data_IF_136135442871
#
_entry.id   IF_136135442871
#
_cell.length_a   1.000
_cell.length_b   1.000
_cell.length_c   1.000
_cell.angle_alpha   90.00
_cell.angle_beta   90.00
_cell.angle_gamma   90.00
#
_symmetry.space_group_name_H-M   'P 1'
#
loop_
_entity.id
_entity.type
_entity.pdbx_description
1 polymer ?
#
# COMPACT_ATOMS: atom_id res chain seq x y z
N UNK A 1 10.77 -21.36 -12.96
CA UNK A 1 10.86 -20.71 -11.59
C UNK A 1 10.27 -19.35 -11.64
N UNK A 2 9.72 -18.74 -10.37
CA UNK A 2 8.95 -17.32 -10.48
C UNK A 2 10.30 -16.75 -9.92
N UNK A 3 11.21 -15.65 -10.82
CA UNK A 3 12.99 -15.00 -10.66
C UNK A 3 12.53 -14.49 -9.25
N UNK A 4 11.48 -13.25 -9.36
CA UNK A 4 10.87 -12.66 -8.30
C UNK A 4 10.09 -13.40 -6.76
N UNK A 5 10.07 -14.56 -6.55
CA UNK A 5 9.26 -15.41 -5.76
C UNK A 5 10.54 -14.87 -4.41
N UNK A 6 9.33 -14.30 -3.42
CA UNK A 6 9.60 -13.82 -2.03
C UNK A 6 9.44 -15.22 -1.05
N UNK A 7 10.47 -15.06 -0.36
CA UNK A 7 11.11 -16.53 0.65
C UNK A 7 10.77 -15.75 2.05
N UNK A 8 9.61 -16.14 2.72
CA UNK A 8 9.36 -16.06 3.76
C UNK A 8 10.35 -15.82 4.81
N UNK A 9 10.55 -14.77 5.82
CA UNK A 9 11.65 -14.68 6.96
C UNK A 9 11.05 -15.09 8.15
N UNK A 10 9.95 -14.81 8.23
CA UNK A 10 9.08 -14.90 9.65
C UNK A 10 7.94 -13.92 9.82
N UNK A 11 7.41 -14.23 11.19
CA UNK A 11 6.36 -13.22 11.75
C UNK A 11 7.07 -12.70 12.75
N UNK A 12 6.62 -10.90 12.65
CA UNK A 12 7.65 -10.27 13.13
C UNK A 12 6.72 -8.76 14.12
N UNK A 13 5.22 -9.05 13.80
CA UNK A 13 4.77 -8.37 15.00
C UNK A 13 3.59 -9.22 15.03
N UNK A 14 3.03 -9.03 16.26
CA UNK A 14 1.33 -9.65 16.78
C UNK A 14 0.98 -8.55 17.54
N UNK A 15 -0.22 -8.29 18.00
CA UNK A 15 -1.08 -7.84 18.97
C UNK A 15 -0.66 -8.19 20.31
N UNK A 16 -0.20 -7.96 21.00
CA UNK A 16 -0.12 -7.83 22.79
C UNK A 16 -1.44 -7.95 23.27
N UNK A 17 -1.14 -9.25 24.06
CA UNK A 17 -2.40 -9.50 24.62
C UNK A 17 -2.86 -8.52 25.91
N UNK A 18 -4.03 -8.26 25.95
CA UNK A 18 -4.80 -7.40 26.63
C UNK A 18 -4.36 -5.71 25.93
N UNK A 19 -3.20 -5.73 25.61
CA UNK A 19 -3.70 -4.22 24.19
C UNK A 19 -4.79 -3.89 23.58
N UNK A 20 -5.87 -2.55 24.45
CA UNK A 20 -6.61 -2.34 23.47
C UNK A 20 -6.63 -1.72 22.58
N UNK A 21 -6.08 -1.14 21.96
CA UNK A 21 -5.40 -0.52 21.24
C UNK A 21 -5.18 -2.03 19.40
N UNK A 22 -4.76 -2.85 20.34
CA UNK A 22 -4.80 -3.85 19.07
C UNK A 22 -5.13 -5.19 18.89
N UNK A 23 -5.78 -4.53 19.57
CA UNK A 23 -7.39 -5.90 20.06
C UNK A 23 -7.74 -6.90 18.99
N UNK A 24 -8.08 -6.09 18.10
CA UNK A 24 -8.18 -6.61 16.64
C UNK A 24 -7.82 -6.92 15.59
N UNK A 25 -6.34 -6.81 15.92
CA UNK A 25 -5.09 -7.01 14.70
C UNK A 25 -3.82 -5.97 14.78
N UNK A 26 -3.25 -6.25 14.35
CA UNK A 26 -1.62 -5.49 14.08
C UNK A 26 -1.69 -6.01 12.03
N UNK A 27 -2.01 -4.60 11.29
CA UNK A 27 -1.61 -4.96 9.85
C UNK A 27 -0.88 -3.98 9.17
N UNK A 28 -0.57 -4.50 7.63
CA UNK A 28 -0.52 -3.29 6.68
C UNK A 28 0.66 -2.15 6.85
N UNK A 29 1.90 -2.85 7.32
CA UNK A 29 2.92 -1.49 7.60
C UNK A 29 3.14 -1.04 6.89
N UNK A 30 3.54 0.44 6.62
CA UNK A 30 4.35 0.71 6.00
C UNK A 30 5.82 0.83 6.41
N UNK A 31 6.96 0.65 5.89
CA UNK A 31 8.08 0.97 6.24
C UNK A 31 8.68 1.73 5.53
N UNK A 32 9.50 2.20 6.38
CA UNK A 32 10.87 3.42 5.79
C UNK A 32 12.00 3.80 6.98
N UNK A 33 13.49 3.45 5.96
CA UNK A 33 14.86 4.53 7.29
C UNK A 33 14.33 5.50 7.52
N UNK A 34 14.22 5.76 8.66
CA UNK A 34 14.46 7.18 9.41
C UNK A 34 16.35 7.68 9.30
N UNK A 35 15.96 9.46 10.06
CA UNK A 35 17.52 9.97 9.69
C UNK A 35 18.79 9.40 10.35
N UNK A 36 18.31 8.40 11.39
CA UNK A 36 19.19 7.75 12.05
C UNK A 36 19.54 5.75 11.55
N UNK A 37 19.14 5.93 10.09
CA UNK A 37 19.46 5.16 9.69
C UNK A 37 18.56 3.63 10.47
N UNK A 38 17.84 3.98 11.42
CA UNK A 38 16.63 2.48 11.61
C UNK A 38 15.77 2.40 11.07
N UNK A 39 15.47 1.03 10.85
CA UNK A 39 13.83 0.55 9.87
C UNK A 39 12.81 0.93 11.01
N UNK A 40 11.95 1.39 10.42
CA UNK A 40 10.92 1.69 10.90
C UNK A 40 9.44 0.86 10.19
N UNK A 41 8.66 0.26 11.20
CA UNK A 41 7.70 -0.29 10.75
C UNK A 41 5.88 0.97 11.41
N UNK A 42 5.30 1.13 11.03
CA UNK A 42 3.95 1.96 10.55
C UNK A 42 2.82 1.00 10.44
N UNK A 43 2.49 -0.09 11.58
CA UNK A 43 1.06 -0.83 11.57
C UNK A 43 0.10 0.02 11.48
N UNK A 44 -1.09 -0.78 10.97
CA UNK A 44 -2.27 -0.54 10.74
C UNK A 44 -2.63 -0.66 12.86
N UNK A 45 -3.01 -0.29 13.97
CA UNK A 45 -3.28 -1.20 14.92
C UNK A 45 -4.57 -1.18 15.00
N UNK A 46 -5.51 -2.14 15.31
CA UNK A 46 -6.95 -2.28 14.94
C UNK A 46 -7.57 -2.61 16.69
N UNK A 47 -8.30 -1.53 16.68
CA UNK A 47 -9.24 -1.73 18.37
C UNK A 47 -10.69 -2.25 17.98
N UNK A 48 -10.66 -2.71 19.13
CA UNK A 48 -12.40 -3.42 19.26
C UNK A 48 -13.27 -1.94 18.02
N UNK A 49 -14.39 -2.74 17.23
CA UNK A 49 -14.96 -1.79 16.30
C UNK A 49 -14.61 -1.54 15.21
N UNK A 50 -13.55 -2.07 14.58
CA UNK A 50 -12.31 -1.73 13.83
C UNK A 50 -12.24 0.02 13.86
N UNK A 51 -11.87 0.64 15.13
CA UNK A 51 -10.79 2.06 15.40
C UNK A 51 -9.65 1.30 15.02
N UNK A 52 -9.25 2.18 13.59
CA UNK A 52 -7.89 2.12 13.48
C UNK A 52 -7.06 3.31 13.48
N UNK A 53 -6.00 3.12 13.75
CA UNK A 53 -4.55 4.01 13.91
C UNK A 53 -3.54 3.51 13.22
N UNK A 54 -2.53 4.50 12.85
CA UNK A 54 -1.01 4.22 12.84
C UNK A 54 -0.33 4.41 13.76
N UNK A 55 0.39 3.13 14.32
CA UNK A 55 1.71 2.77 15.16
C UNK A 55 2.94 3.52 14.65
N UNK A 56 3.97 3.31 15.62
CA UNK A 56 4.94 3.59 15.00
C UNK A 56 5.85 2.31 16.00
N UNK A 57 6.80 1.54 15.15
CA UNK A 57 7.72 0.31 15.83
C UNK A 57 8.67 0.32 15.06
N UNK A 58 10.02 0.12 15.66
CA UNK A 58 11.47 0.00 15.04
C UNK A 58 12.09 -1.09 15.39
N UNK A 59 12.04 -1.60 13.28
CA UNK A 59 12.19 -3.32 13.46
C UNK A 59 14.11 -3.68 14.20
N UNK A 60 13.61 -4.89 14.83
CA UNK A 60 14.74 -5.58 15.21
C UNK A 60 15.65 -6.49 14.67
N UNK A 61 17.04 -6.41 14.56
CA UNK A 61 17.22 -7.73 13.64
C UNK A 61 18.49 -8.11 13.98
N UNK A 62 18.91 -9.47 13.63
CA UNK A 62 19.06 -10.54 14.78
C UNK A 62 20.61 -10.33 14.05
N UNK A 63 21.73 -11.21 14.40
CA UNK A 63 23.12 -10.91 13.68
C UNK A 63 23.51 -11.40 12.41
N UNK A 64 23.10 -11.66 11.96
CA UNK A 64 22.44 -11.88 10.54
C UNK A 64 22.30 -10.68 9.40
N UNK A 65 21.29 -9.90 10.57
CA UNK A 65 20.80 -8.60 9.83
C UNK A 65 19.75 -9.24 9.35
N UNK A 66 18.56 -10.29 9.78
CA UNK A 66 16.95 -10.71 9.30
C UNK A 66 16.35 -9.95 10.46
N UNK A 67 15.27 -9.37 10.11
CA UNK A 67 13.98 -9.02 10.81
C UNK A 67 13.99 -9.98 11.79
N UNK A 68 13.34 -9.69 12.90
CA UNK A 68 12.92 -11.24 14.17
C UNK A 68 11.84 -10.03 14.86
N UNK A 69 12.11 -9.33 15.39
CA UNK A 69 11.18 -7.97 16.07
C UNK A 69 10.69 -7.40 16.20
N UNK A 70 9.65 -6.47 16.66
CA UNK A 70 9.59 -4.70 16.70
C UNK A 70 9.59 -4.63 18.17
N UNK A 71 10.16 -3.17 18.42
CA UNK A 71 9.94 -2.58 19.83
C UNK A 71 8.84 -1.35 19.22
N UNK A 72 7.75 -1.62 20.01
CA UNK A 72 6.55 -0.21 19.74
C UNK A 72 7.21 0.82 20.40
N UNK A 73 7.00 2.02 19.64
CA UNK A 73 7.30 2.90 20.51
C UNK A 73 6.19 4.38 20.51
N UNK A 74 5.06 4.26 19.92
CA UNK A 74 3.99 4.79 20.33
C UNK A 74 3.02 4.79 18.74
N UNK A 75 2.02 5.92 18.90
CA UNK A 75 0.87 6.23 17.77
C UNK A 75 1.79 7.25 16.90
N UNK A 76 1.73 6.95 15.89
CA UNK A 76 1.98 8.05 14.97
C UNK A 76 0.76 8.74 14.40
N UNK A 77 -0.06 8.28 13.79
CA UNK A 77 -1.48 8.68 13.86
C UNK A 77 -2.45 8.35 14.24
N UNK A 78 -3.30 9.05 15.16
CA UNK A 78 -4.90 8.61 15.27
C UNK A 78 -6.07 9.89 15.09
N UNK A 79 -7.28 9.11 14.74
CA UNK A 79 -8.49 10.01 14.14
C UNK A 79 -8.71 11.21 14.98
N UNK A 80 -8.48 12.07 13.82
CA UNK A 80 -8.69 12.92 14.81
C UNK A 80 -9.41 14.18 13.92
N UNK A 81 -9.43 13.92 12.38
CA UNK A 81 -10.21 14.56 11.72
C UNK A 81 -11.48 14.24 11.64
N UNK A 82 -12.39 15.15 11.03
CA UNK A 82 -13.87 14.89 10.18
C UNK A 82 -13.83 13.86 9.69
N UNK A 83 -12.86 13.89 8.43
CA UNK A 83 -12.43 12.82 7.47
C UNK A 83 -11.68 11.70 7.68
N UNK A 84 -11.64 11.47 8.99
CA UNK A 84 -10.90 10.27 9.49
C UNK A 84 -11.87 9.80 11.03
N UNK A 85 -12.82 10.17 11.44
CA UNK A 85 -14.07 9.99 12.26
C UNK A 85 -15.49 9.09 11.83
N UNK A 86 -15.57 8.11 11.79
CA UNK A 86 -16.91 7.84 11.56
C UNK A 86 -18.83 8.45 12.96
N UNK A 87 -19.28 8.71 12.39
CA UNK A 87 -20.57 8.48 13.14
C UNK A 87 -20.90 7.46 14.07
N UNK A 88 -21.43 7.41 15.10
CA UNK A 88 -20.88 6.21 16.18
C UNK A 88 -19.57 6.15 16.94
N UNK A 89 -18.60 6.99 16.82
CA UNK A 89 -17.73 6.59 17.49
C UNK A 89 -16.17 5.60 17.12
N UNK A 90 -16.40 5.89 15.84
CA UNK A 90 -15.36 4.50 15.06
C UNK A 90 -14.65 5.33 14.12
N UNK A 91 -13.34 5.42 13.78
CA UNK A 91 -12.86 6.07 13.38
C UNK A 91 -11.34 5.43 12.31
N UNK A 92 -10.95 5.79 11.47
CA UNK A 92 -9.91 4.90 10.30
C UNK A 92 -8.40 6.06 9.74
N UNK A 93 -7.79 5.35 10.68
CA UNK A 93 -6.35 6.06 9.70
C UNK A 93 -5.66 3.92 9.82
N UNK A 94 -5.55 4.04 8.44
CA UNK A 94 -5.58 2.72 7.53
C UNK A 94 -4.49 2.64 6.82
N UNK A 95 -3.79 1.51 6.81
CA UNK A 95 -3.09 0.86 5.19
C UNK A 95 -2.20 1.77 4.79
N UNK A 96 -1.40 2.71 6.42
CA UNK A 96 -0.38 3.71 5.25
C UNK A 96 0.74 3.06 4.73
N UNK A 97 1.47 4.03 3.69
CA UNK A 97 2.62 3.71 2.82
C UNK A 97 3.54 5.41 3.19
N UNK A 98 4.38 5.25 3.57
CA UNK A 98 5.61 6.02 3.67
C UNK A 98 6.58 6.07 2.60
N UNK A 99 7.05 7.11 2.20
CA UNK A 99 7.92 7.45 1.55
C UNK A 99 9.09 8.71 1.36
N UNK A 100 10.20 8.88 1.41
CA UNK A 100 10.75 9.88 1.87
C UNK A 100 10.32 10.63 0.27
N UNK A 101 10.53 11.94 -0.36
CA UNK A 101 9.83 12.35 -1.12
C UNK A 101 10.62 13.15 -1.64
N UNK A 102 11.79 13.12 -2.46
CA UNK A 102 13.15 14.19 -2.51
C UNK A 102 13.10 15.48 -2.68
N UNK A 103 12.13 15.83 -3.75
CA UNK A 103 11.84 17.54 -3.98
C UNK A 103 10.89 17.88 -3.05
N UNK A 104 10.56 17.33 -2.11
CA UNK A 104 9.81 18.07 -1.27
C UNK A 104 10.37 17.64 0.40
N UNK A 105 11.26 17.36 0.26
CA UNK A 105 12.29 17.30 1.93
C UNK A 105 11.40 16.45 2.60
N UNK A 106 10.61 15.84 2.59
CA UNK A 106 9.97 15.28 4.02
C UNK A 106 9.46 13.65 3.33
N UNK A 107 9.41 13.08 4.79
CA UNK A 107 8.46 11.98 4.86
C UNK A 107 7.13 12.27 4.56
N UNK A 108 6.71 11.68 3.28
CA UNK A 108 5.34 12.00 3.03
C UNK A 108 4.35 10.60 3.53
N UNK A 109 3.77 10.19 4.23
CA UNK A 109 2.83 9.27 4.62
C UNK A 109 1.19 9.42 3.85
N UNK A 110 0.55 8.67 2.91
CA UNK A 110 -0.15 8.31 2.28
C UNK A 110 -1.16 7.28 3.21
N UNK A 111 -1.95 7.40 3.50
CA UNK A 111 -3.33 6.28 4.28
C UNK A 111 -4.61 6.85 3.77
N UNK A 112 -5.19 5.94 4.05
CA UNK A 112 -6.61 5.42 3.66
C UNK A 112 -7.62 6.03 5.31
N UNK A 113 -8.07 7.16 4.99
CA UNK A 113 -8.89 8.15 6.19
C UNK A 113 -10.17 7.49 5.66
N UNK A 114 -10.65 6.56 6.86
CA UNK A 114 -11.83 6.37 7.15
C UNK A 114 -12.92 6.91 7.37
N UNK A 115 -13.34 7.92 7.05
CA UNK A 115 -14.43 8.72 7.72
C UNK A 115 -16.15 8.73 7.44
N UNK A 116 -16.67 9.35 7.20
CA UNK A 116 -18.57 9.54 7.18
C UNK A 116 -18.46 9.16 5.70
N UNK A 117 -17.54 9.64 4.96
CA UNK A 117 -18.27 9.71 3.29
C UNK A 117 -17.35 8.45 2.82
N UNK A 118 -16.95 7.40 3.45
CA UNK A 118 -16.23 5.99 3.27
C UNK A 118 -14.54 6.46 3.56
N UNK A 119 -13.75 5.59 2.90
CA UNK A 119 -12.77 5.37 2.25
C UNK A 119 -12.23 6.35 1.27
N UNK A 120 -11.16 7.73 1.76
CA UNK A 120 -10.58 8.38 1.16
C UNK A 120 -9.08 8.40 1.13
N UNK A 121 -8.05 8.74 -0.02
CA UNK A 121 -6.79 9.07 0.69
C UNK A 121 -7.01 10.11 1.23
N UNK A 122 -5.83 10.17 2.58
CA UNK A 122 -5.39 11.43 3.25
C UNK A 122 -3.93 11.07 2.90
N UNK A 123 -2.75 12.81 3.33
CA UNK A 123 -1.66 12.58 3.31
C UNK A 123 -1.03 13.12 4.48
N UNK A 124 -0.37 12.81 5.17
CA UNK A 124 0.82 13.34 6.53
C UNK A 124 2.28 13.61 5.89
N UNK A 125 2.31 14.70 6.31
CA UNK A 125 4.50 14.62 6.07
C UNK A 125 5.15 14.52 7.70
N UNK A 126 6.45 14.29 7.61
CA UNK A 126 7.25 14.76 8.60
C UNK A 126 8.74 14.86 7.82
N UNK A 127 9.60 15.29 8.88
CA UNK A 127 11.26 15.57 8.99
C UNK A 127 12.26 14.51 9.47
N UNK A 128 11.03 14.04 10.65
CA UNK A 128 11.53 12.95 11.28
C UNK A 128 11.05 11.80 12.29
N UNK A 129 10.19 11.13 10.95
CA UNK A 129 9.14 10.12 11.32
C UNK A 129 8.16 9.84 12.88
N UNK A 130 8.44 11.18 13.91
CA UNK A 130 7.80 11.22 15.08
C UNK A 130 6.80 11.97 14.86
N UNK A 131 6.91 13.20 14.76
CA UNK A 131 6.18 14.30 14.51
C UNK A 131 5.55 14.23 13.15
N UNK A 132 3.81 14.21 13.52
CA UNK A 132 3.71 14.42 12.15
C UNK A 132 2.33 15.61 11.54
N UNK A 133 2.48 15.97 10.72
CA UNK A 133 1.24 17.25 10.02
C UNK A 133 0.82 16.52 8.95
N UNK A 134 -0.66 16.54 9.32
CA UNK A 134 -1.78 16.17 8.67
C UNK A 134 -2.05 17.14 7.48
N UNK A 135 -2.15 16.68 6.42
CA UNK A 135 -1.90 17.78 4.96
C UNK A 135 -3.78 17.79 4.51
N UNK A 136 -4.01 16.76 4.77
CA UNK A 136 -5.71 16.97 4.35
C UNK A 136 -6.05 15.43 3.52
N UNK A 137 -6.86 15.69 3.21
CA UNK A 137 -7.73 14.51 1.91
C UNK A 137 -6.92 15.06 0.66
N UNK A 138 -6.56 13.89 -0.38
CA UNK A 138 -6.22 14.20 -1.29
C UNK A 138 -6.79 14.64 -2.55
N UNK A 139 -6.76 15.78 -3.25
CA UNK A 139 -7.31 16.37 -4.27
C UNK A 139 -7.46 15.47 -5.50
N UNK A 140 -8.00 15.23 -6.78
CA UNK A 140 -8.20 14.90 -8.08
C UNK A 140 -8.03 15.88 -9.11
N UNK A 141 -8.52 16.33 -9.94
CA UNK A 141 -8.96 17.03 -11.16
C UNK A 141 -9.97 15.79 -11.53
N UNK A 142 -11.09 16.14 -12.49
CA UNK A 142 -11.91 15.09 -13.25
C UNK A 142 -10.80 14.44 -14.31
N UNK A 143 -11.13 13.06 -14.58
CA UNK A 143 -11.01 12.71 -15.52
C UNK A 143 -12.08 12.04 -16.81
N UNK A 144 -11.87 12.51 -17.81
CA UNK A 144 -12.74 12.28 -18.47
C UNK A 144 -14.77 11.87 -18.13
N UNK A 145 -15.08 11.40 -18.08
CA UNK A 145 -16.63 11.00 -17.11
C UNK A 145 -16.45 10.44 -14.98
N UNK A 146 -15.17 10.23 -14.79
CA UNK A 146 -14.82 9.87 -13.58
C UNK A 146 -14.82 11.21 -12.83
N UNK A 147 -15.17 11.25 -11.64
CA UNK A 147 -14.78 12.39 -10.48
C UNK A 147 -14.14 11.51 -9.06
N UNK A 148 -13.06 11.46 -9.14
CA UNK A 148 -12.46 10.45 -8.32
C UNK A 148 -12.84 11.03 -6.85
N UNK A 149 -12.79 12.25 -6.22
CA UNK A 149 -13.40 13.03 -5.48
C UNK A 149 -14.75 12.31 -4.86
N UNK A 150 -15.49 11.98 -5.52
CA UNK A 150 -16.30 11.48 -5.54
C UNK A 150 -16.87 10.02 -5.37
N UNK A 151 -15.79 9.35 -5.12
CA UNK A 151 -15.86 7.53 -5.05
C UNK A 151 -14.70 7.15 -3.93
N UNK A 152 -14.87 6.11 -3.21
CA UNK A 152 -13.93 6.02 -2.25
C UNK A 152 -12.57 5.47 -3.18
N UNK A 153 -11.74 5.79 -2.41
CA UNK A 153 -10.23 5.44 -2.75
C UNK A 153 -9.19 4.93 -2.23
N UNK A 154 -8.24 4.24 -2.14
CA UNK A 154 -7.29 3.23 -0.89
C UNK A 154 -5.54 3.25 -1.94
N UNK A 155 -5.26 2.57 -1.20
CA UNK A 155 -3.91 2.14 -1.94
C UNK A 155 -2.86 3.02 -2.21
N UNK A 156 -2.88 4.15 -2.13
CA UNK A 156 -2.00 5.13 -2.32
C UNK A 156 -0.56 5.12 -2.23
N UNK A 157 0.51 5.37 -2.66
CA UNK A 157 1.79 5.25 -2.52
C UNK A 157 2.59 6.48 -3.78
N UNK A 158 3.46 7.03 -3.07
CA UNK A 158 4.33 8.11 -3.74
C UNK A 158 5.40 7.83 -4.55
N UNK A 159 5.59 8.03 -5.31
CA UNK A 159 7.14 8.04 -5.86
C UNK A 159 8.08 9.02 -4.96
N UNK A 160 9.32 8.33 -4.77
CA UNK A 160 10.92 9.05 -4.18
C UNK A 160 11.19 10.41 -4.64
N UNK A 161 10.91 10.12 -6.28
CA UNK A 161 11.44 11.49 -6.40
C UNK A 161 10.04 12.29 -7.86
N UNK A 162 11.10 13.13 -8.32
CA UNK A 162 9.65 14.11 -9.07
C UNK A 162 9.76 13.37 -10.41
N UNK A 163 9.04 13.41 -11.18
CA UNK A 163 8.79 12.61 -12.38
C UNK A 163 8.26 13.82 -13.39
N UNK A 164 8.72 13.51 -14.95
CA UNK A 164 7.80 14.14 -15.99
C UNK A 164 6.03 13.67 -15.98
N UNK A 165 5.27 14.43 -15.46
CA UNK A 165 3.81 14.04 -15.78
C UNK A 165 3.52 13.87 -17.39
N UNK A 166 2.41 13.16 -17.99
CA UNK A 166 2.27 13.00 -19.50
C UNK A 166 2.01 14.30 -20.36
N UNK A 167 2.33 15.75 -19.50
CA UNK A 167 2.41 17.11 -20.26
C UNK A 167 3.74 17.53 -20.31
N UNK A 168 4.75 17.14 -19.26
CA UNK A 168 6.05 16.85 -19.86
C UNK A 168 6.58 18.04 -18.27
N UNK A 169 5.85 18.54 -17.35
CA UNK A 169 6.43 18.98 -16.15
C UNK A 169 6.65 17.85 -14.99
N UNK A 170 7.27 18.78 -14.48
CA UNK A 170 8.03 18.12 -13.12
C UNK A 170 6.74 18.06 -11.89
N UNK A 171 6.36 16.33 -11.08
CA UNK A 171 5.43 16.31 -10.62
C UNK A 171 5.60 15.09 -9.64
N UNK A 172 5.47 15.63 -8.88
CA UNK A 172 5.27 13.82 -7.57
C UNK A 172 4.24 13.19 -8.65
N UNK A 173 4.27 11.70 -8.57
CA UNK A 173 3.41 11.02 -8.93
C UNK A 173 2.82 9.50 -8.07
N UNK A 174 1.77 9.80 -7.49
CA UNK A 174 0.73 8.90 -6.83
C UNK A 174 0.24 7.41 -7.37
N UNK A 175 0.68 6.16 -7.01
CA UNK A 175 -0.51 5.34 -6.81
C UNK A 175 -1.67 5.50 -5.94
N UNK A 176 -2.76 5.07 -6.97
CA UNK A 176 -3.88 4.87 -6.07
C UNK A 176 -4.69 3.82 -6.48
N UNK A 177 -5.78 3.14 -6.06
CA UNK A 177 -6.63 2.70 -6.76
C UNK A 177 -8.40 3.08 -5.82
N UNK A 178 -9.10 3.87 -6.97
CA UNK A 178 -10.49 4.21 -7.04
C UNK A 178 -11.00 3.13 -6.77
N UNK A 179 -12.30 2.92 -6.23
CA UNK A 179 -13.42 2.13 -5.57
C UNK A 179 -14.87 2.53 -6.36
N UNK A 180 -15.05 1.73 -7.45
CA UNK A 180 -16.30 2.49 -8.07
C UNK A 180 -17.45 1.58 -7.99
N UNK A 181 -18.77 2.45 -7.51
CA UNK A 181 -19.59 1.47 -7.01
C UNK A 181 -20.21 0.32 -7.55
N UNK A 182 -20.19 -0.49 -6.93
CA UNK A 182 -20.27 -2.18 -7.99
C UNK A 182 -19.55 -2.81 -7.91
N UNK A 183 -18.61 -2.31 -8.18
CA UNK A 183 -16.63 -3.47 -8.31
C UNK A 183 -16.16 -4.12 -7.26
N UNK A 184 -16.72 -3.64 -5.98
CA UNK A 184 -16.15 -4.24 -5.01
C UNK A 184 -16.03 -5.34 -5.14
N UNK A 185 -15.32 -6.67 -4.57
CA UNK A 185 -14.97 -8.18 -5.11
C UNK A 185 -16.61 -8.84 -4.49
N UNK A 186 -17.03 -7.97 -3.33
CA UNK A 186 -17.89 -8.70 -2.92
C UNK A 186 -19.31 -8.36 -3.94
N UNK A 187 -19.32 -6.65 -4.36
CA UNK A 187 -20.45 -6.72 -5.17
C UNK A 187 -20.38 -8.14 -6.70
N UNK A 188 -18.97 -7.45 -7.31
CA UNK A 188 -18.75 -8.36 -8.58
C UNK A 188 -19.48 -9.76 -8.01
N UNK A 189 -18.61 -10.39 -6.74
CA UNK A 189 -19.64 -12.10 -6.94
C UNK A 189 -21.23 -12.14 -6.83
N UNK A 190 -21.60 -11.03 -6.32
CA UNK A 190 -23.41 -11.14 -6.20
C UNK A 190 -23.77 -10.29 -7.53
N UNK A 191 -23.00 -10.00 -8.26
CA UNK A 191 -23.31 -9.78 -9.68
C UNK A 191 -23.34 -10.77 -11.16
N UNK A 192 -23.08 -11.84 -10.81
CA UNK A 192 -22.42 -12.80 -11.60
C UNK A 192 -21.32 -12.40 -12.27
N UNK A 193 -20.54 -11.59 -11.99
CA UNK A 193 -19.69 -11.22 -13.45
C UNK A 193 -20.13 -10.70 -13.97
N UNK A 194 -21.14 -9.79 -14.32
CA UNK A 194 -21.73 -9.25 -15.80
C UNK A 194 -21.24 -8.13 -15.96
N UNK A 195 -20.13 -8.29 -15.33
CA UNK A 195 -19.18 -6.75 -15.52
C UNK A 195 -18.23 -6.82 -16.84
N UNK A 196 -17.98 -5.04 -17.98
CA UNK A 196 -17.00 -5.46 -18.26
C UNK A 196 -15.66 -5.08 -17.84
N UNK A 197 -14.92 -5.75 -18.50
CA UNK A 197 -13.20 -6.12 -17.83
C UNK A 197 -12.65 -4.90 -17.62
N UNK A 198 -12.53 -4.05 -18.68
CA UNK A 198 -12.20 -2.52 -18.93
C UNK A 198 -12.80 -1.51 -18.18
N UNK A 199 -13.90 -1.87 -17.35
CA UNK A 199 -14.33 0.35 -16.72
C UNK A 199 -14.81 -0.77 -15.13
N UNK A 200 -15.15 -2.04 -14.62
CA UNK A 200 -16.11 -2.10 -13.65
C UNK A 200 -14.88 -2.64 -12.60
N UNK A 201 -13.32 -2.90 -12.51
CA UNK A 201 -12.82 -3.13 -12.08
C UNK A 201 -11.92 -2.49 -11.56
N UNK A 202 -11.10 -2.43 -9.96
CA UNK A 202 -10.49 -1.69 -8.88
C UNK A 202 -9.29 -2.12 -9.29
N UNK A 203 -8.55 -0.93 -10.26
CA UNK A 203 -7.39 -0.91 -11.07
C UNK A 203 -6.50 0.16 -10.57
N UNK A 204 -4.94 -0.45 -10.90
CA UNK A 204 -4.18 0.91 -10.29
C UNK A 204 -4.09 1.51 -11.13
N UNK A 205 -4.23 3.06 -10.53
CA UNK A 205 -4.12 4.41 -11.20
C UNK A 205 -2.57 5.18 -11.03
N UNK A 206 -2.49 6.04 -11.66
CA UNK A 206 -1.31 6.78 -11.64
C UNK A 206 -1.35 8.00 -11.37
N UNK A 207 -1.38 9.15 -10.63
CA UNK A 207 -1.56 10.40 -11.31
C UNK A 207 -0.62 11.69 -10.83
N UNK A 208 -0.56 12.43 -11.18
CA UNK A 208 0.38 13.43 -11.06
C UNK A 208 0.19 15.06 -10.33
N UNK A 209 0.71 15.25 -9.43
CA UNK A 209 0.70 16.36 -8.83
C UNK A 209 1.85 17.47 -9.03
N UNK A 210 1.77 18.93 -10.03
CA UNK A 210 2.75 19.20 -10.99
C UNK A 210 3.70 19.88 -10.00
N UNK A 211 4.71 20.32 -9.52
CA UNK A 211 5.64 21.15 -8.87
C UNK A 211 5.13 22.27 -9.42
N UNK A 212 4.74 23.13 -8.67
CA UNK A 212 5.26 24.32 -9.06
C UNK A 212 6.59 25.20 -8.90
N UNK A 213 7.26 25.70 -9.29
CA UNK A 213 8.63 26.34 -9.05
C UNK A 213 8.14 27.60 -7.82
N UNK A 214 8.64 27.15 -6.77
CA UNK A 214 8.55 27.65 -5.49
C UNK A 214 8.13 26.69 -4.39
N UNK A 215 9.46 26.74 -3.47
CA UNK A 215 9.27 26.06 -1.97
C UNK A 215 8.26 25.48 -1.23
N UNK A 216 7.67 24.68 -0.64
CA UNK A 216 7.18 24.58 0.34
C UNK A 216 5.66 24.22 0.62
N UNK A 217 4.75 25.22 -0.39
CA UNK A 217 3.51 26.07 -0.06
C UNK A 217 2.35 24.82 -0.66
N UNK A 218 3.34 24.57 -2.00
CA UNK A 218 2.29 24.02 -3.05
C UNK A 218 1.25 22.21 -2.53
N UNK A 219 2.46 21.32 -1.87
CA UNK A 219 1.82 20.39 -1.39
C UNK A 219 0.96 19.99 -0.60
N UNK A 220 0.42 21.07 0.61
CA UNK A 220 -0.65 21.58 1.34
C UNK A 220 -2.02 21.17 0.93
N UNK A 221 -1.93 22.05 -0.37
CA UNK A 221 -3.44 21.46 -1.32
C UNK A 221 -2.89 20.62 -2.44
N UNK A 222 -2.16 20.12 -2.31
CA UNK A 222 -1.57 19.00 -3.76
C UNK A 222 -3.11 18.54 -4.24
N UNK A 223 -3.41 19.17 -5.64
CA UNK A 223 -4.11 18.39 -6.59
C UNK A 223 -3.45 17.79 -7.91
N UNK A 224 -3.77 16.61 -7.64
CA UNK A 224 -2.86 15.69 -9.00
C UNK A 224 -4.37 15.61 -9.99
N UNK A 225 -3.83 16.57 -11.59
CA UNK A 225 -4.31 16.71 -12.45
C UNK A 225 -4.30 16.31 -13.73
N UNK A 226 -2.86 15.02 -13.77
CA UNK A 226 -3.19 14.18 -14.60
C UNK A 226 -3.01 12.91 -14.43
N UNK A 227 -4.10 11.99 -14.99
CA UNK A 227 -4.45 10.63 -14.96
C UNK A 227 -4.15 9.42 -15.44
N UNK A 228 -4.06 8.24 -15.21
CA UNK A 228 -3.66 6.95 -16.00
C UNK A 228 -3.91 6.10 -15.23
N UNK A 229 -4.63 4.97 -15.69
CA UNK A 229 -4.92 3.76 -15.70
C UNK A 229 -3.80 2.73 -16.15
N UNK A 230 -3.34 2.65 -14.57
CA UNK A 230 -1.72 2.16 -14.72
C UNK A 230 -1.89 0.56 -15.35
N UNK A 231 -2.37 0.02 -14.33
CA UNK A 231 -3.12 -1.59 -14.62
C UNK A 231 -4.47 -1.91 -14.26
N UNK A 232 -4.83 -3.07 -14.93
CA UNK A 232 -6.49 -3.37 -14.47
C UNK A 232 -5.90 -5.19 -14.34
N UNK A 233 -6.82 -5.72 -13.68
CA UNK A 233 -6.88 -7.08 -13.67
C UNK A 233 -6.66 -7.63 -14.83
N UNK A 234 -5.33 -8.63 -14.76
CA UNK A 234 -5.33 -9.36 -16.37
C UNK A 234 -5.48 -10.99 -16.27
N UNK A 235 -4.72 -11.57 -14.73
CA UNK A 235 -4.25 -12.97 -14.60
C UNK A 235 -5.46 -13.37 -13.67
N UNK A 236 -5.46 -14.85 -13.72
CA UNK A 236 -6.55 -15.54 -12.52
C UNK A 236 -6.37 -15.26 -11.32
N UNK A 237 -5.62 -15.03 -10.64
CA UNK A 237 -5.12 -15.09 -9.34
C UNK A 237 -5.18 -13.33 -8.73
N UNK A 238 -5.62 -12.64 -9.99
CA UNK A 238 -5.97 -11.18 -9.20
C UNK A 238 -7.01 -10.70 -10.15
N UNK A 239 -8.01 -11.63 -10.72
CA UNK A 239 -9.32 -11.12 -11.51
C UNK A 239 -10.39 -10.23 -10.66
N UNK A 240 -9.75 -10.27 -9.31
CA UNK A 240 -11.73 -9.50 -9.16
C UNK A 240 -11.21 -7.65 -8.79
N UNK A 241 -9.68 -7.36 -8.61
CA UNK A 241 -8.88 -6.53 -8.44
C UNK A 241 -7.87 -6.59 -8.17
N UNK A 242 -7.02 -5.26 -8.56
CA UNK A 242 -5.44 -5.31 -7.78
C UNK A 242 -5.34 -3.72 -7.31
N UNK A 243 -4.19 -3.46 -6.59
CA UNK A 243 -3.86 -1.84 -5.72
C UNK A 243 -2.44 -2.30 -5.69
N UNK A 244 -2.24 -0.89 -5.49
CA UNK A 244 -0.41 -1.07 -5.22
C UNK A 244 -0.15 -1.06 -3.91
N UNK A 245 1.28 -1.75 -3.97
CA UNK A 245 1.41 -2.36 -2.06
C UNK A 245 2.11 -1.32 -1.86
N UNK A 246 3.86 -2.25 -1.42
CA UNK A 246 4.33 -1.17 -0.98
C UNK A 246 5.08 0.16 -1.61
N UNK A 247 5.62 1.04 -1.43
CA UNK A 247 6.01 2.13 -2.20
C UNK A 247 6.91 1.75 -3.38
N UNK A 248 6.77 2.16 -4.78
CA UNK A 248 7.94 1.70 -5.79
C UNK A 248 9.35 2.20 -5.24
N UNK A 249 9.96 1.24 -5.68
CA UNK A 249 11.52 1.62 -5.98
C UNK A 249 12.37 1.30 -6.76
N UNK A 250 13.38 2.06 -7.14
CA UNK A 250 14.06 2.07 -8.55
C UNK A 250 15.19 0.70 -8.30
N UNK A 251 15.08 0.34 -9.07
CA UNK A 251 16.15 -1.20 -9.33
C UNK A 251 17.20 -0.39 -10.73
N UNK A 252 17.24 -1.62 -10.93
CA UNK A 252 18.08 -1.97 -12.32
C UNK A 252 17.52 -1.82 -13.98
N UNK A 253 16.31 -2.54 -13.46
CA UNK A 253 14.97 -2.97 -14.17
C UNK A 253 14.58 -1.92 -14.59
N UNK A 254 14.44 -0.63 -13.52
CA UNK A 254 13.16 0.50 -13.59
C UNK A 254 12.61 -0.13 -12.14
N UNK A 255 11.50 0.92 -11.88
CA UNK A 255 10.53 0.84 -11.00
C UNK A 255 10.19 -0.60 -10.63
N UNK A 256 10.21 -1.11 -9.72
CA UNK A 256 9.46 -2.35 -8.87
C UNK A 256 8.24 -1.95 -7.98
N UNK A 257 7.53 -2.17 -8.37
CA UNK A 257 6.60 -2.35 -7.46
C UNK A 257 6.14 -3.48 -7.30
N UNK A 258 5.56 -3.43 -5.81
CA UNK A 258 4.97 -4.91 -5.27
C UNK A 258 3.58 -4.74 -5.19
N UNK A 259 2.38 -5.39 -5.84
CA UNK A 259 0.95 -4.78 -5.86
C UNK A 259 0.30 -6.54 -5.00
N UNK A 260 -0.87 -6.46 -4.78
CA UNK A 260 -1.43 -7.40 -4.68
C UNK A 260 -2.99 -7.29 -5.52
N UNK A 261 -3.03 -8.68 -5.07
CA UNK A 261 -4.33 -9.00 -6.71
C UNK A 261 -5.29 -9.80 -5.76
N UNK A 262 -6.74 -9.64 -6.47
CA UNK A 262 -7.40 -11.06 -5.72
C UNK A 262 -8.25 -11.93 -6.44
N UNK A 263 -8.54 -13.21 -5.98
CA UNK A 263 -9.11 -13.63 -6.51
C UNK A 263 -10.33 -14.42 -5.51
N UNK A 264 -11.59 -14.69 -6.09
CA UNK A 264 -12.11 -16.04 -5.44
C UNK A 264 -11.42 -18.09 -5.19
N UNK A 265 -11.78 -18.25 -3.90
CA UNK A 265 -11.04 -19.65 -3.62
C UNK A 265 -12.50 -20.48 -4.33
N UNK A 266 -11.93 -21.55 -4.43
CA UNK A 266 -12.82 -22.64 -4.30
C UNK A 266 -14.13 -22.92 -3.62
N UNK A 267 -15.05 -23.24 -4.00
CA UNK A 267 -16.27 -23.04 -3.20
C UNK A 267 -17.00 -21.11 -2.56
N UNK A 268 -16.24 -20.54 -3.06
CA UNK A 268 -16.84 -19.25 -3.16
C UNK A 268 -18.11 -19.84 -2.99
N UNK A 269 -19.15 -18.42 -2.96
CA UNK A 269 -20.64 -18.14 -3.28
C UNK A 269 -20.95 -16.65 -2.97
N UNK A 270 -22.33 -16.36 -4.10
CA UNK A 270 -22.65 -15.25 -3.90
C UNK A 270 -23.07 -14.97 -2.36
N UNK A 271 -23.10 -15.76 -0.95
CA UNK A 271 -23.48 -15.46 -0.07
C UNK A 271 -22.35 -15.64 0.81
N UNK A 272 -21.46 -16.88 0.71
CA UNK A 272 -19.93 -16.58 1.36
C UNK A 272 -18.92 -16.51 0.60
N UNK A 273 -18.30 -14.75 0.18
CA UNK A 273 -17.30 -14.75 -0.72
C UNK A 273 -15.90 -15.67 0.08
N UNK A 274 -15.26 -15.92 -0.64
CA UNK A 274 -13.95 -16.72 -0.04
C UNK A 274 -13.20 -16.06 -1.08
N UNK A 275 -12.16 -15.10 -0.19
CA UNK A 275 -11.13 -14.34 -1.08
C UNK A 275 -9.53 -14.72 -0.69
N UNK A 276 -9.24 -14.48 -1.83
CA UNK A 276 -7.40 -14.81 -1.50
C UNK A 276 -6.83 -13.57 -2.14
N UNK A 277 -5.98 -13.11 -1.50
CA UNK A 277 -4.95 -11.97 -1.44
C UNK A 277 -3.97 -12.26 -1.75
N UNK A 278 -3.40 -12.39 -2.63
CA UNK A 278 -1.70 -12.64 -3.14
C UNK A 278 -0.91 -11.14 -3.52
N UNK A 279 0.55 -11.69 -3.38
CA UNK A 279 1.35 -10.60 -4.30
C UNK A 279 1.76 -10.77 -5.32
N UNK A 280 1.95 -9.77 -6.21
CA UNK A 280 2.55 -10.13 -7.67
C UNK A 280 3.57 -8.72 -7.48
N UNK A 281 4.16 -8.44 -8.69
CA UNK A 281 5.54 -7.62 -9.13
C UNK A 281 5.66 -6.96 -10.44
N UNK A 282 5.54 -5.57 -10.82
CA UNK A 282 5.69 -5.28 -11.98
C UNK A 282 6.84 -4.39 -11.83
N UNK A 283 7.47 -3.88 -13.15
CA UNK A 283 8.46 -3.11 -13.29
C UNK A 283 7.93 -2.60 -13.80
N UNK A 284 7.96 -1.22 -13.83
CA UNK A 284 7.42 0.27 -14.87
C UNK A 284 8.88 0.59 -15.76
N UNK A 285 8.87 1.25 -16.48
CA UNK A 285 9.67 2.04 -16.82
C UNK A 285 10.71 3.25 -16.01
N UNK A 286 11.80 3.73 -15.94
CA UNK A 286 12.16 4.42 -15.06
C UNK A 286 11.76 6.03 -15.44
N UNK A 287 11.56 6.13 -16.41
CA UNK A 287 11.62 7.68 -17.02
C UNK A 287 9.86 7.82 -17.36
N UNK A 288 9.45 6.75 -17.92
CA UNK A 288 7.96 6.64 -18.04
C UNK A 288 7.13 5.77 -17.05
N UNK A 289 6.89 5.83 -15.86
CA UNK A 289 6.43 4.72 -14.74
C UNK A 289 5.14 4.66 -15.40
N UNK A 290 4.32 5.03 -16.30
CA UNK A 290 3.15 4.36 -16.73
C UNK A 290 3.56 3.62 -17.70
N UNK A 291 4.52 2.96 -18.53
CA UNK A 291 4.82 1.56 -18.69
C UNK A 291 5.28 0.96 -18.18
N UNK A 292 4.32 -0.40 -18.54
CA UNK A 292 4.71 -1.80 -17.61
C UNK A 292 5.74 -2.14 -18.75
N UNK A 293 6.91 -2.46 -18.36
CA UNK A 293 8.81 -3.09 -18.36
C UNK A 293 8.31 -4.39 -18.32
N UNK A 294 7.74 -4.93 -17.27
CA UNK A 294 6.89 -6.44 -16.96
C UNK A 294 6.34 -7.12 -15.82
N UNK A 295 5.19 -7.27 -16.00
CA UNK A 295 4.09 -8.06 -15.04
C UNK A 295 4.44 -9.20 -14.95
N UNK A 296 4.54 -9.95 -13.33
CA UNK A 296 4.93 -11.43 -12.68
C UNK A 296 3.38 -11.85 -13.30
N UNK A 297 3.46 -12.94 -14.47
CA UNK A 297 1.85 -13.78 -14.73
C UNK A 297 1.24 -14.90 -14.07
N UNK A 298 2.14 -15.07 -12.61
CA UNK A 298 1.83 -15.88 -11.06
C UNK A 298 1.92 -14.87 -10.15
N UNK A 299 1.62 -14.80 -8.88
CA UNK A 299 1.85 -14.17 -7.76
C UNK A 299 3.03 -15.08 -7.34
N UNK A 300 3.80 -13.91 -6.81
CA UNK A 300 5.37 -14.34 -5.83
C UNK A 300 5.02 -14.19 -4.84
N UNK A 301 4.15 -14.53 -4.24
CA UNK A 301 3.81 -14.53 -2.38
C UNK A 301 2.26 -14.91 -2.60
N UNK A 302 2.35 -16.00 -1.98
CA UNK A 302 0.36 -16.46 -1.60
C UNK A 302 0.18 -16.69 -0.14
N UNK A 303 -0.92 -16.64 0.28
CA UNK A 303 -1.16 -17.34 1.34
C UNK A 303 -1.17 -19.07 1.60
N UNK A 304 0.24 -18.93 2.84
CA UNK A 304 0.65 -20.51 3.00
C UNK A 304 0.81 -21.08 4.65
N UNK A 305 1.02 -20.34 4.91
CA UNK A 305 0.86 -20.24 6.63
C UNK A 305 -0.54 -19.83 7.44
N UNK A 306 -0.28 -20.41 8.59
CA UNK A 306 -1.62 -20.84 9.46
C UNK A 306 -1.91 -19.14 10.01
N UNK A 307 -1.27 -17.86 10.09
CA UNK A 307 -0.81 -16.84 9.85
C UNK A 307 -1.44 -16.39 8.92
N UNK A 308 -1.22 -16.70 7.63
CA UNK A 308 -1.66 -15.93 6.71
C UNK A 308 -3.23 -16.77 6.07
N UNK A 309 -3.55 -17.57 6.36
CA UNK A 309 -5.13 -18.39 6.40
C UNK A 309 -6.22 -18.22 7.19
N UNK A 310 -6.00 -17.84 8.56
CA UNK A 310 -6.35 -17.59 9.68
C UNK A 310 -6.35 -16.44 10.46
N UNK A 311 -7.30 -15.67 10.15
CA UNK A 311 -7.14 -14.51 11.14
C UNK A 311 -8.39 -13.53 11.09
N UNK A 312 -8.60 -12.38 11.20
CA UNK A 312 -9.85 -11.18 10.97
C UNK A 312 -10.32 -11.65 9.26
N UNK A 313 -9.40 -11.96 8.33
CA UNK A 313 -9.69 -11.59 6.68
C UNK A 313 -8.59 -13.10 6.64
N UNK A 314 -9.42 -14.27 6.36
CA UNK A 314 -8.57 -15.32 6.07
C UNK A 314 -7.69 -15.40 4.29
N UNK A 315 -6.60 -15.72 4.50
CA UNK A 315 -5.83 -16.12 3.29
C UNK A 315 -5.10 -14.88 2.80
N UNK A 316 -5.28 -14.12 3.42
CA UNK A 316 -4.57 -12.77 2.79
C UNK A 316 -3.10 -12.85 3.05
N UNK A 317 -2.11 -12.33 2.32
CA UNK A 317 -0.77 -11.83 2.09
C UNK A 317 -0.93 -10.36 1.77
N UNK A 318 -0.67 -9.38 2.09
CA UNK A 318 -0.69 -7.90 1.67
C UNK A 318 -0.04 -7.25 1.95
N UNK A 319 1.32 -6.89 0.39
CA UNK A 319 2.68 -6.19 0.40
C UNK A 319 2.32 -4.73 0.62
N UNK A 320 3.00 -4.12 2.00
CA UNK A 320 2.60 -2.80 2.03
C UNK A 320 3.67 -2.14 2.52
N UNK A 321 5.12 -2.61 2.88
CA UNK A 321 6.25 -2.13 2.82
C UNK A 321 7.16 -2.89 2.17
N UNK A 322 8.55 -1.73 2.14
CA UNK A 322 9.40 -2.52 1.31
C UNK A 322 11.30 -2.22 1.44
N UNK A 323 12.05 -2.83 1.90
CA UNK A 323 13.22 -2.10 2.29
C UNK A 323 14.32 -2.99 1.64
N UNK A 324 15.33 -2.36 0.91
CA UNK A 324 16.11 -2.25 0.41
C UNK A 324 17.63 -2.54 1.35
N UNK A 325 18.67 -4.07 1.05
CA UNK A 325 19.03 -3.91 2.34
C UNK A 325 20.58 -3.57 1.76
N UNK A 326 20.49 -2.50 1.23
CA UNK A 326 22.04 -1.66 1.42
C UNK A 326 22.74 -2.00 2.30
N UNK A 327 21.75 -1.81 3.63
CA UNK A 327 22.71 -2.10 4.72
C UNK A 327 23.88 -3.36 5.16
N UNK A 328 23.51 -4.43 4.52
CA UNK A 328 24.40 -5.41 4.37
C UNK A 328 25.01 -5.77 3.40
N UNK A 329 25.14 -4.22 2.37
CA UNK A 329 25.69 -4.26 0.78
C UNK A 329 24.79 -5.32 0.36
N UNK A 330 23.77 -5.30 -0.07
CA UNK A 330 23.17 -6.30 -0.66
C UNK A 330 21.87 -5.20 -1.45
N UNK A 331 22.75 -4.52 -2.87
CA UNK A 331 21.97 -3.58 -3.15
C UNK A 331 21.00 -4.29 -3.98
N UNK A 332 20.69 -5.73 -4.51
CA UNK A 332 19.64 -6.51 -5.04
C UNK A 332 18.29 -7.25 -4.05
N UNK A 333 18.91 -7.49 -2.51
CA UNK A 333 18.12 -7.70 -1.76
C UNK A 333 17.06 -6.93 -0.96
N UNK A 334 15.83 -7.58 -1.28
CA UNK A 334 14.89 -6.40 -0.66
C UNK A 334 13.59 -7.18 -0.03
N UNK A 335 13.63 -6.53 1.85
CA UNK A 335 12.67 -7.17 2.60
C UNK A 335 11.19 -6.37 2.38
N UNK A 336 10.29 -7.70 1.98
CA UNK A 336 8.88 -6.74 2.34
C UNK A 336 8.03 -7.35 2.92
N UNK A 337 7.63 -6.44 3.62
CA UNK A 337 6.61 -6.26 5.05
C UNK A 337 5.17 -6.58 4.37
N UNK A 338 4.55 -7.14 4.87
CA UNK A 338 2.65 -8.15 4.63
C UNK A 338 2.28 -7.97 5.89
N UNK A 339 0.64 -7.67 5.59
CA UNK A 339 -0.38 -8.00 6.61
C UNK A 339 -0.38 -9.58 6.45
N UNK A 340 -0.70 -10.22 7.19
CA UNK A 340 -1.09 -11.94 6.87
C UNK A 340 -2.40 -12.01 8.17
N UNK A 341 -3.55 -12.11 6.97
CA UNK A 341 -5.17 -12.62 7.52
C UNK A 341 -5.49 -11.47 7.99
N UNK A 342 -5.10 -9.98 7.79
CA UNK A 342 -5.45 -9.04 8.76
C UNK A 342 -5.07 -9.31 10.29
N UNK A 343 -4.41 -9.40 10.80
CA UNK A 343 -4.24 -10.33 12.04
C UNK A 343 -2.82 -9.85 12.21
N UNK A 344 -1.80 -10.04 11.73
CA UNK A 344 -0.04 -9.82 12.21
C UNK A 344 0.57 -9.55 10.79
N UNK A 345 1.93 -9.42 11.22
CA UNK A 345 2.69 -8.78 10.47
C UNK A 345 3.44 -9.86 9.96
N UNK A 346 4.22 -10.18 8.75
CA UNK A 346 5.07 -11.16 8.35
C UNK A 346 6.10 -10.20 7.59
N UNK A 347 7.40 -10.98 6.98
CA UNK A 347 8.43 -10.52 6.00
C UNK A 347 8.92 -11.37 5.18
N UNK A 348 9.04 -11.10 3.93
CA UNK A 348 9.81 -11.92 3.15
C UNK A 348 10.73 -11.30 2.42
N UNK A 349 11.56 -12.13 1.61
CA UNK A 349 12.61 -11.54 0.82
C UNK A 349 12.88 -11.79 -0.38
N UNK A 350 13.26 -11.33 -1.21
CA UNK A 350 13.47 -11.09 -2.88
C UNK A 350 15.22 -10.64 -3.23
N UNK A 351 15.17 -11.36 -3.69
CA UNK A 351 16.43 -11.07 -5.03
C UNK A 351 16.05 -10.42 -6.29
N UNK A 352 16.39 -8.90 -6.61
CA UNK A 352 16.41 -8.43 -7.93
C UNK A 352 16.96 -9.56 -9.18
N UNK A 353 16.40 -10.09 -10.14
CA UNK A 353 16.90 -11.15 -10.81
C UNK A 353 18.09 -10.41 -12.31
N UNK A 354 18.96 -11.06 -12.45
CA UNK A 354 19.97 -10.23 -13.07
C UNK A 354 19.39 -10.15 -14.51
N UNK A 355 18.25 -10.88 -15.55
CA UNK A 355 17.67 -10.27 -16.11
C UNK A 355 15.92 -10.27 -16.10
N UNK A 356 15.16 -9.71 -16.54
CA UNK A 356 13.75 -9.74 -16.76
C UNK A 356 13.47 -11.15 -17.58
N UNK A 357 12.35 -12.05 -17.19
CA UNK A 357 11.86 -13.25 -18.01
C UNK A 357 11.42 -12.94 -19.29
#
# INVERSE_FOLDING_TARGET
MNPFKLNRLGTIMRSQPGNPLEEEGVCNPAVVRGPDGHLYLFPRLVAKGNYSRIGIARVLFNEAGDPFGVERLGIALEPQESYEKRPGGGGGCEDARITYVEPLQYFQMTYTAYGPDGPRIAIAQSKDLLNWERLGLVSFSPYKHINFNGVFDKDASLFPIDMLSPHGHPSVAMLHRPLFPGTSPEEIVKLDKKHKIDLDLESIWISYCNLKHETDAAYRHAQFTSHHRLASPEQAWEQLKIGAGAPPVLTRHGWLLVYHGVHELEGSTKYSPKLCYSAGVMILSENEPMRICYRSKAPVLIPELEDERIGTIANVVFPTGIDCRTDLGQSDRYDVYYGMADDCIGVATMKIPDLLP
#
